data_IF_709692730688
#
_entry.id   IF_709692730688
#
_cell.length_a   1.000
_cell.length_b   1.000
_cell.length_c   1.000
_cell.angle_alpha   90.00
_cell.angle_beta   90.00
_cell.angle_gamma   90.00
#
_symmetry.space_group_name_H-M   'P 1'
#
loop_
_entity.id
_entity.type
_entity.pdbx_description
1 polymer ?
#
# COMPACT_ATOMS: atom_id res chain seq x y z
N UNK A 1 27.57 7.53 -3.74
CA UNK A 1 27.52 9.33 -3.07
C UNK A 1 26.36 9.64 -2.90
N UNK A 2 25.90 10.73 -1.81
CA UNK A 2 24.80 10.87 -1.89
C UNK A 2 24.46 12.11 -2.56
N UNK A 3 23.37 12.43 -3.61
CA UNK A 3 23.20 13.86 -4.47
C UNK A 3 21.93 14.08 -4.08
N UNK A 4 22.22 15.56 -3.72
CA UNK A 4 21.04 15.91 -3.43
C UNK A 4 20.40 17.36 -4.36
N UNK A 5 19.31 17.57 -4.72
CA UNK A 5 18.77 18.75 -5.63
C UNK A 5 17.41 19.20 -5.12
N UNK A 6 17.31 20.41 -4.65
CA UNK A 6 15.97 20.82 -4.63
C UNK A 6 15.48 21.69 -5.70
N UNK A 7 14.42 20.96 -6.11
CA UNK A 7 12.97 21.37 -6.80
C UNK A 7 12.36 22.02 -6.64
N UNK A 8 11.16 22.42 -7.26
CA UNK A 8 9.68 23.25 -7.11
C UNK A 8 9.00 22.44 -8.26
N UNK A 9 7.59 21.31 -7.46
CA UNK A 9 7.30 21.09 -8.60
C UNK A 9 5.56 21.44 -8.12
N UNK A 10 4.90 21.83 -9.46
CA UNK A 10 3.68 22.08 -9.19
C UNK A 10 2.62 20.88 -9.03
N UNK A 11 3.55 20.10 -9.19
CA UNK A 11 2.16 18.88 -9.33
C UNK A 11 2.78 17.61 -8.87
N UNK A 12 2.35 16.49 -8.69
CA UNK A 12 2.85 14.93 -8.10
C UNK A 12 3.35 13.96 -9.71
N UNK A 13 2.76 14.52 -11.14
CA UNK A 13 3.12 14.43 -12.32
C UNK A 13 4.77 14.56 -12.37
N UNK A 14 4.53 15.68 -12.32
CA UNK A 14 6.21 16.97 -12.58
C UNK A 14 6.83 16.26 -11.68
N UNK A 15 6.60 16.17 -10.32
CA UNK A 15 7.60 15.05 -9.62
C UNK A 15 8.12 13.66 -10.39
N UNK A 16 7.31 13.17 -9.90
CA UNK A 16 7.20 11.74 -10.73
C UNK A 16 8.19 11.81 -11.98
N UNK A 17 8.20 12.30 -13.10
CA UNK A 17 8.60 12.86 -14.28
C UNK A 17 10.28 13.59 -14.07
N UNK A 18 10.62 13.85 -12.88
CA UNK A 18 11.64 14.36 -12.89
C UNK A 18 12.52 13.29 -12.40
N UNK A 19 11.49 12.35 -11.36
CA UNK A 19 12.28 10.80 -10.67
C UNK A 19 12.58 10.02 -12.25
N UNK A 20 11.77 10.16 -12.66
CA UNK A 20 12.14 8.67 -14.16
C UNK A 20 13.49 9.32 -14.61
N UNK A 21 13.55 11.37 -14.59
CA UNK A 21 14.62 11.85 -15.60
C UNK A 21 16.14 11.20 -14.93
N UNK A 22 15.80 11.56 -14.01
CA UNK A 22 16.77 10.73 -12.98
C UNK A 22 17.31 9.52 -12.72
N UNK A 23 16.75 8.63 -12.90
CA UNK A 23 16.90 7.00 -12.74
C UNK A 23 17.72 6.99 -14.27
N UNK A 24 17.41 7.97 -15.28
CA UNK A 24 18.18 7.44 -16.46
C UNK A 24 18.78 8.12 -16.99
N UNK A 25 19.23 8.91 -15.77
CA UNK A 25 20.57 10.20 -16.19
C UNK A 25 22.06 9.66 -16.46
N UNK A 26 22.77 10.05 -17.49
CA UNK A 26 23.92 9.41 -18.10
C UNK A 26 24.67 8.91 -16.47
N UNK A 27 24.89 9.96 -16.08
CA UNK A 27 25.96 10.45 -15.13
C UNK A 27 25.99 9.48 -13.54
N UNK A 28 24.12 9.81 -13.45
CA UNK A 28 23.72 8.94 -11.71
C UNK A 28 22.75 8.10 -11.96
N UNK A 29 22.19 8.03 -13.34
CA UNK A 29 20.90 7.00 -13.37
C UNK A 29 21.41 5.54 -13.59
N UNK A 30 20.57 4.40 -13.10
CA UNK A 30 21.18 3.18 -12.95
C UNK A 30 20.35 1.98 -13.76
N UNK A 31 19.51 3.19 -15.00
CA UNK A 31 18.84 2.41 -16.24
C UNK A 31 19.00 3.45 -17.19
N UNK A 32 18.97 2.80 -18.65
CA UNK A 32 19.40 3.86 -19.80
C UNK A 32 17.70 3.77 -20.27
N UNK A 33 16.92 3.14 -20.07
CA UNK A 33 15.51 3.48 -20.69
C UNK A 33 14.59 2.86 -20.36
N UNK A 34 13.46 3.17 -19.68
CA UNK A 34 12.32 3.11 -18.80
C UNK A 34 12.08 1.64 -19.18
N UNK A 35 12.27 1.42 -20.66
CA UNK A 35 12.09 -0.35 -20.88
C UNK A 35 12.48 -1.37 -20.02
N UNK A 36 13.47 -0.88 -19.26
CA UNK A 36 14.45 -2.10 -18.54
C UNK A 36 13.81 -1.67 -16.76
N UNK A 37 12.58 -1.12 -16.62
CA UNK A 37 11.60 -1.36 -15.94
C UNK A 37 10.81 -2.63 -16.44
N UNK A 38 10.40 -3.77 -15.31
CA UNK A 38 9.92 -4.95 -15.35
C UNK A 38 8.63 -4.93 -14.42
N UNK A 39 8.27 -4.03 -13.49
CA UNK A 39 6.83 -3.80 -12.77
C UNK A 39 6.77 -2.75 -12.01
N UNK A 40 5.89 -1.93 -11.96
CA UNK A 40 6.19 -0.88 -10.54
C UNK A 40 4.69 -1.14 -9.51
N UNK A 41 5.30 -1.11 -8.74
CA UNK A 41 4.90 -0.86 -7.15
C UNK A 41 4.16 -0.01 -6.68
N UNK A 42 2.92 -0.12 -6.10
CA UNK A 42 2.32 1.24 -5.37
C UNK A 42 1.67 0.73 -3.86
N UNK A 43 1.75 1.58 -2.96
CA UNK A 43 1.69 1.40 -1.65
C UNK A 43 0.24 2.16 -1.46
N UNK A 44 -0.95 1.25 -1.42
CA UNK A 44 -2.13 1.93 -1.51
C UNK A 44 -2.84 2.06 -0.06
N UNK A 45 -3.37 2.94 0.73
CA UNK A 45 -3.13 2.71 1.51
C UNK A 45 -4.66 1.92 2.46
N UNK A 46 -5.84 2.19 1.69
CA UNK A 46 -6.52 1.21 1.80
C UNK A 46 -7.40 0.70 0.78
N UNK A 47 -7.39 -0.93 0.86
CA UNK A 47 -8.21 -1.56 -0.13
C UNK A 47 -9.44 -2.00 0.50
N UNK A 48 -10.36 -1.59 1.45
CA UNK A 48 -11.77 -2.14 1.61
C UNK A 48 -11.72 -3.07 1.97
N UNK A 49 -12.84 -4.44 1.81
CA UNK A 49 -13.13 -5.35 1.75
C UNK A 49 -12.68 -6.14 0.92
N UNK A 50 -12.80 -5.95 -0.18
CA UNK A 50 -12.29 -6.17 -1.78
C UNK A 50 -10.56 -7.00 -1.72
N UNK A 51 -10.04 -5.90 -1.57
CA UNK A 51 -8.58 -6.43 -1.94
C UNK A 51 -7.98 -6.61 -0.27
N UNK A 52 -7.85 -7.95 -0.94
CA UNK A 52 -7.22 -8.78 0.50
C UNK A 52 -5.69 -9.16 0.45
N UNK A 53 -5.44 -8.98 -1.11
CA UNK A 53 -4.03 -9.14 -1.83
C UNK A 53 -3.38 -8.43 -2.39
N UNK A 54 -2.34 -8.31 -2.58
CA UNK A 54 -1.92 -7.44 -3.89
C UNK A 54 -2.01 -7.39 -5.46
N UNK A 55 -2.54 -7.08 -5.69
CA UNK A 55 -2.95 -7.16 -7.29
C UNK A 55 -2.25 -6.48 -8.12
N UNK A 56 -2.19 -7.03 -9.80
CA UNK A 56 -2.20 -6.26 -11.01
C UNK A 56 -2.92 -5.06 -11.03
N UNK A 57 -3.00 -4.08 -11.35
CA UNK A 57 -3.98 -2.90 -11.34
C UNK A 57 -4.38 -2.67 -12.77
N UNK A 58 -6.16 -2.91 -12.72
CA UNK A 58 -6.90 -2.49 -13.95
C UNK A 58 -7.22 -1.36 -14.40
N UNK A 59 -8.07 -0.60 -15.36
CA UNK A 59 -8.74 0.01 -15.22
C UNK A 59 -10.11 -0.07 -14.35
N UNK A 60 -10.90 -1.35 -13.91
CA UNK A 60 -11.61 -1.77 -12.98
C UNK A 60 -11.19 -1.45 -11.32
N UNK A 61 -9.93 -2.22 -11.30
CA UNK A 61 -9.21 -2.06 -10.18
C UNK A 61 -8.83 -0.95 -9.76
N UNK A 62 -8.71 0.62 -10.49
CA UNK A 62 -8.11 1.60 -10.06
C UNK A 62 -9.48 2.44 -9.81
N UNK A 63 -10.25 2.12 -10.53
CA UNK A 63 -11.65 2.98 -10.43
C UNK A 63 -12.59 2.71 -8.97
N UNK A 64 -11.92 1.03 -8.68
CA UNK A 64 -12.75 0.49 -6.83
C UNK A 64 -11.51 1.37 -6.37
N UNK A 65 -10.27 1.17 -6.43
CA UNK A 65 -9.61 2.10 -5.49
C UNK A 65 -9.82 3.66 -5.19
N UNK A 66 -10.27 4.47 -6.34
CA UNK A 66 -10.72 5.56 -5.99
C UNK A 66 -11.85 5.66 -5.29
N UNK A 67 -13.54 4.87 -6.01
CA UNK A 67 -14.35 4.73 -4.47
C UNK A 67 -14.31 4.56 -2.86
N UNK A 68 -13.17 3.99 -2.62
CA UNK A 68 -12.31 3.66 -1.60
C UNK A 68 -12.27 5.20 -0.78
N UNK A 69 -11.76 6.28 -1.96
CA UNK A 69 -12.04 7.50 -0.88
C UNK A 69 -12.13 7.77 0.06
N UNK A 70 -13.54 7.57 0.14
CA UNK A 70 -14.73 7.60 1.51
C UNK A 70 -14.37 7.69 2.44
N UNK A 71 -13.30 6.16 2.74
CA UNK A 71 -12.78 5.49 3.99
C UNK A 71 -11.41 6.38 4.28
N UNK A 72 -10.58 6.20 3.11
CA UNK A 72 -9.28 7.31 2.93
C UNK A 72 -8.95 8.51 2.44
N UNK A 73 -10.02 9.69 2.57
CA UNK A 73 -9.65 10.42 1.78
C UNK A 73 -8.61 11.38 1.74
N UNK A 74 -7.58 11.70 2.63
CA UNK A 74 -6.43 12.04 3.01
C UNK A 74 -5.26 11.32 1.61
N UNK A 75 -5.63 9.87 1.62
CA UNK A 75 -4.46 9.27 0.89
C UNK A 75 -4.96 8.58 0.27
N UNK A 76 -5.87 7.76 -0.42
CA UNK A 76 -6.39 6.99 -1.84
C UNK A 76 -6.38 7.92 -3.31
N UNK A 77 -6.88 8.90 -2.80
CA UNK A 77 -7.31 10.14 -4.05
C UNK A 77 -5.53 10.56 -4.67
N UNK A 78 -4.43 10.36 -3.92
CA UNK A 78 -2.90 10.91 -4.08
C UNK A 78 -2.18 9.31 -4.40
N UNK A 79 -2.56 8.32 -3.86
CA UNK A 79 -2.25 7.27 -4.38
C UNK A 79 -2.64 6.37 -5.77
N UNK A 80 -4.24 6.60 -6.28
CA UNK A 80 -4.75 6.33 -7.19
C UNK A 80 -3.84 7.58 -8.43
N UNK A 81 -4.28 8.75 -7.68
CA UNK A 81 -3.44 9.62 -9.29
C UNK A 81 -1.70 9.31 -9.57
N UNK A 82 -1.10 8.63 -8.31
CA UNK A 82 0.34 8.34 -8.51
C UNK A 82 0.33 7.09 -9.57
N UNK A 83 -1.22 6.18 -9.29
CA UNK A 83 -0.98 4.90 -10.23
C UNK A 83 -1.50 5.51 -11.76
N UNK A 84 -1.86 6.21 -11.87
CA UNK A 84 -2.65 6.99 -13.06
C UNK A 84 -1.11 7.17 -13.89
N UNK A 85 -0.67 8.31 -13.64
CA UNK A 85 0.82 8.86 -13.60
C UNK A 85 1.87 7.67 -13.98
N UNK A 86 1.66 6.93 -13.22
CA UNK A 86 3.07 5.52 -13.61
C UNK A 86 2.43 4.65 -14.74
N UNK A 87 1.34 4.63 -14.67
CA UNK A 87 0.10 3.76 -16.31
C UNK A 87 0.47 4.80 -17.33
N UNK A 88 0.08 5.79 -17.26
CA UNK A 88 0.68 7.13 -18.60
C UNK A 88 2.36 7.06 -19.07
N UNK A 89 2.98 7.11 -18.13
CA UNK A 89 4.60 7.34 -18.16
C UNK A 89 5.45 6.05 -18.48
N UNK A 90 5.13 5.07 -17.98
CA UNK A 90 6.13 3.90 -18.23
C UNK A 90 4.89 2.86 -18.83
N UNK A 91 4.50 2.71 -19.90
CA UNK A 91 3.63 1.93 -21.02
C UNK A 91 3.98 0.83 -21.04
N UNK A 92 3.12 -0.19 -21.08
CA UNK A 92 3.29 -1.84 -21.15
C UNK A 92 3.98 -2.44 -20.19
N UNK A 93 4.19 -1.94 -18.92
CA UNK A 93 4.73 -1.95 -18.15
C UNK A 93 3.27 -2.57 -16.60
N UNK A 94 3.03 -4.15 -16.06
CA UNK A 94 2.38 -3.86 -14.67
C UNK A 94 2.64 -3.45 -13.61
N UNK A 95 1.64 -2.61 -13.12
CA UNK A 95 1.22 -1.25 -11.96
C UNK A 95 0.68 -2.58 -10.80
N UNK A 96 1.35 -2.86 -10.15
CA UNK A 96 1.11 -3.57 -9.17
C UNK A 96 0.44 -2.73 -7.52
N UNK A 97 -0.71 -2.74 -7.05
CA UNK A 97 -0.88 -2.47 -5.69
C UNK A 97 -1.00 -3.27 -4.79
N UNK A 98 -0.44 -2.51 -3.90
CA UNK A 98 -0.10 -3.62 -2.69
C UNK A 98 -0.73 -2.40 -1.19
N UNK A 99 -1.67 -2.89 -0.56
CA UNK A 99 -2.64 -2.72 0.27
C UNK A 99 -2.48 -2.64 1.35
N UNK A 100 -2.07 -1.45 2.49
CA UNK A 100 -2.16 -1.53 3.80
C UNK A 100 -3.07 -2.27 4.90
N UNK A 101 -4.46 -2.11 4.56
CA UNK A 101 -5.44 -3.48 4.82
C UNK A 101 -5.41 -4.60 4.51
N UNK A 102 -4.54 -5.00 3.66
CA UNK A 102 -4.80 -6.45 3.26
C UNK A 102 -4.35 -7.70 4.60
N UNK A 103 -3.11 -7.24 5.06
CA UNK A 103 -2.60 -8.11 6.26
C UNK A 103 -3.91 -8.69 7.15
N UNK A 104 -4.78 -6.80 7.51
CA UNK A 104 -5.81 -7.56 8.66
C UNK A 104 -7.37 -7.83 7.93
N UNK A 105 -6.97 -8.10 7.24
CA UNK A 105 -8.34 -9.41 6.30
C UNK A 105 -8.64 -10.58 7.00
N UNK A 106 -7.75 -10.82 7.59
CA UNK A 106 -7.86 -11.86 8.64
C UNK A 106 -8.60 -11.93 10.09
N UNK A 107 -8.80 -10.64 10.43
CA UNK A 107 -9.15 -10.74 11.53
C UNK A 107 -10.97 -10.70 11.47
N UNK A 108 -11.08 -11.63 12.22
CA UNK A 108 -12.47 -12.31 12.60
C UNK A 108 -13.81 -10.96 13.21
N UNK A 109 -15.41 -11.19 12.80
CA UNK A 109 -16.57 -10.45 13.16
C UNK A 109 -15.85 -9.42 14.45
N UNK A 110 -15.92 -10.26 15.16
CA UNK A 110 -15.17 -10.22 16.78
C UNK A 110 -14.26 -9.20 16.85
N UNK A 111 -13.85 -8.88 16.41
CA UNK A 111 -12.11 -8.03 16.00
C UNK A 111 -12.53 -7.15 15.09
N UNK A 112 -12.86 -7.08 14.27
CA UNK A 112 -13.27 -5.70 13.29
C UNK A 112 -14.72 -5.16 13.23
N UNK A 113 -15.85 -5.71 13.96
CA UNK A 113 -17.01 -4.94 14.09
C UNK A 113 -16.66 -4.01 15.18
N UNK A 114 -17.27 -2.44 15.58
CA UNK A 114 -17.31 -1.92 16.49
C UNK A 114 -19.31 -2.48 17.42
N UNK A 115 -18.74 -1.89 18.52
CA UNK A 115 -20.49 -1.78 19.35
C UNK A 115 -21.36 -0.66 18.97
N UNK A 116 -21.41 -0.34 17.72
CA UNK A 116 -22.39 0.52 17.17
C UNK A 116 -23.13 -0.27 16.17
N UNK A 117 -24.62 0.20 16.06
CA UNK A 117 -25.79 -0.53 15.02
C UNK A 117 -25.04 -1.10 13.70
N UNK A 118 -25.27 -2.29 13.54
CA UNK A 118 -24.91 -3.38 12.35
C UNK A 118 -25.73 -2.72 10.82
N UNK A 119 -26.62 -2.16 10.74
CA UNK A 119 -26.80 -1.70 9.77
C UNK A 119 -25.39 -0.29 9.37
N UNK A 120 -24.78 -0.06 9.84
CA UNK A 120 -23.98 1.38 9.67
C UNK A 120 -22.77 0.53 9.02
N UNK A 121 -22.41 -0.53 9.40
CA UNK A 121 -21.14 -1.56 8.92
C UNK A 121 -21.65 -2.13 7.16
N UNK A 122 -23.17 -2.18 7.36
CA UNK A 122 -23.60 -3.03 6.26
C UNK A 122 -23.64 -2.12 4.87
N UNK A 123 -24.55 -0.61 5.66
CA UNK A 123 -24.40 0.50 4.42
C UNK A 123 -22.85 1.09 4.31
N UNK A 124 -22.65 1.84 5.10
CA UNK A 124 -21.01 2.37 5.14
C UNK A 124 -19.97 1.90 5.15
N UNK A 125 -19.91 0.90 5.32
CA UNK A 125 -18.89 -0.25 5.84
C UNK A 125 -17.62 -0.25 7.09
N UNK A 126 -18.49 0.89 7.86
CA UNK A 126 -17.84 0.98 9.44
C UNK A 126 -17.13 0.35 9.95
N UNK A 127 -16.20 -0.24 10.26
CA UNK A 127 -15.52 -1.01 10.70
C UNK A 127 -13.89 -0.83 11.07
N UNK A 128 -13.35 -1.63 12.24
CA UNK A 128 -12.07 -1.56 11.91
C UNK A 128 -11.18 -2.63 10.34
N UNK A 129 -10.42 -1.70 10.35
CA UNK A 129 -9.64 -2.90 9.05
C UNK A 129 -7.80 -2.45 9.33
N UNK A 130 -7.62 -1.77 9.98
CA UNK A 130 -5.93 -1.58 10.81
C UNK A 130 -5.25 -1.38 9.59
N UNK A 131 -4.11 -1.05 9.59
CA UNK A 131 -3.04 -0.11 8.76
C UNK A 131 -1.77 -0.57 8.74
N UNK A 132 -1.07 0.02 8.12
CA UNK A 132 0.75 -0.61 8.06
C UNK A 132 0.79 -1.99 8.01
N UNK A 133 -0.13 -2.95 7.54
CA UNK A 133 0.08 -4.01 6.83
C UNK A 133 0.99 -4.87 6.19
N UNK A 134 1.16 -3.98 5.17
CA UNK A 134 2.30 -4.31 4.63
C UNK A 134 3.65 -4.66 5.75
N UNK A 135 4.19 -3.78 6.31
CA UNK A 135 5.40 -3.86 7.28
C UNK A 135 4.99 -4.85 8.24
N UNK A 136 3.59 -5.24 8.93
CA UNK A 136 3.18 -6.44 9.61
C UNK A 136 3.38 -7.74 8.96
N UNK A 137 3.51 -7.68 7.79
CA UNK A 137 2.98 -9.15 7.03
C UNK A 137 5.06 -9.40 6.80
N UNK A 138 6.10 -8.65 6.18
CA UNK A 138 6.80 -8.46 6.18
C UNK A 138 7.81 -8.75 7.64
N UNK A 139 7.68 -8.42 8.58
CA UNK A 139 7.98 -8.51 10.01
C UNK A 139 7.45 -10.12 10.80
N UNK A 140 6.38 -10.49 9.97
CA UNK A 140 5.53 -11.40 10.58
C UNK A 140 6.62 -12.78 9.69
N UNK A 141 6.96 -12.50 8.56
CA UNK A 141 7.94 -13.47 7.69
C UNK A 141 9.04 -13.69 8.27
N UNK A 142 9.65 -12.50 8.63
CA UNK A 142 11.53 -12.40 9.34
C UNK A 142 11.18 -13.10 10.38
N UNK A 143 10.24 -12.94 11.21
CA UNK A 143 10.01 -13.82 13.17
C UNK A 143 9.94 -15.03 12.56
N UNK A 144 9.36 -15.57 11.85
CA UNK A 144 8.88 -16.99 11.06
C UNK A 144 10.20 -17.40 11.00
N UNK A 145 11.23 -16.91 10.02
CA UNK A 145 12.51 -17.25 9.56
C UNK A 145 13.57 -17.58 10.89
N UNK A 146 13.27 -16.17 11.71
CA UNK A 146 14.14 -16.23 12.56
C UNK A 146 13.67 -17.80 14.09
N UNK A 147 12.50 -17.65 14.59
CA UNK A 147 12.13 -18.51 15.39
C UNK A 147 11.40 -20.08 15.64
N UNK A 148 11.12 -19.66 13.97
CA UNK A 148 10.09 -20.79 13.28
C UNK A 148 8.28 -20.31 12.98
N UNK A 149 7.63 -21.51 12.48
CA UNK A 149 6.53 -21.01 12.38
C UNK A 149 5.21 -21.28 13.31
N UNK A 150 3.70 -21.16 13.49
CA UNK A 150 3.00 -21.40 14.54
C UNK A 150 3.59 -20.22 15.85
N UNK A 151 4.01 -18.98 15.40
CA UNK A 151 3.73 -18.09 16.80
C UNK A 151 2.69 -17.53 17.46
N UNK A 152 2.77 -17.05 18.13
CA UNK A 152 2.07 -15.69 18.80
C UNK A 152 2.83 -14.48 18.64
N UNK A 153 3.04 -13.59 18.11
CA UNK A 153 4.01 -12.28 18.20
C UNK A 153 2.56 -10.82 18.50
N UNK A 154 3.66 -10.10 18.91
CA UNK A 154 3.04 -8.74 19.09
C UNK A 154 4.11 -7.92 18.37
N UNK A 155 3.83 -7.23 17.26
CA UNK A 155 4.93 -6.32 16.52
C UNK A 155 4.11 -4.80 16.34
N UNK A 156 5.03 -4.04 16.68
CA UNK A 156 4.80 -2.85 17.14
C UNK A 156 5.57 -2.11 15.92
N UNK A 157 4.86 -1.21 15.25
CA UNK A 157 5.18 -0.13 13.64
C UNK A 157 5.01 1.03 14.68
N UNK A 158 6.27 1.44 14.98
CA UNK A 158 6.50 2.88 15.59
C UNK A 158 7.35 3.76 14.60
N UNK A 159 6.65 4.49 14.02
CA UNK A 159 7.27 6.18 12.77
C UNK A 159 6.54 7.23 12.96
N UNK A 160 6.47 7.82 12.38
CA UNK A 160 5.62 8.86 12.42
C UNK A 160 3.94 8.61 12.66
N UNK A 161 3.52 7.72 11.28
CA UNK A 161 2.47 6.82 11.98
C UNK A 161 2.72 5.39 13.13
N UNK A 162 2.16 5.37 14.00
CA UNK A 162 2.34 4.20 14.99
C UNK A 162 0.82 3.34 15.29
N UNK A 163 1.40 1.96 15.10
CA UNK A 163 -0.07 0.93 15.40
C UNK A 163 0.83 -0.21 16.26
N UNK A 164 -0.01 -0.86 16.71
CA UNK A 164 0.22 -2.10 16.92
C UNK A 164 -0.42 -3.40 16.96
N UNK A 165 -0.17 -4.69 16.68
CA UNK A 165 -0.62 -5.70 16.12
C UNK A 165 -0.38 -7.07 16.54
N UNK A 166 -1.33 -7.72 17.07
CA UNK A 166 -1.27 -9.29 17.57
C UNK A 166 -1.30 -10.15 16.28
N UNK A 167 -0.22 -10.82 16.02
CA UNK A 167 -0.41 -11.70 14.91
C UNK A 167 -0.30 -13.55 15.69
N UNK A 168 -1.28 -13.94 14.88
CA UNK A 168 -0.93 -15.45 15.26
C UNK A 168 -1.04 -16.44 13.81
N UNK A 169 -0.08 -17.08 13.75
CA UNK A 169 0.62 -18.40 12.54
C UNK A 169 0.43 -17.67 11.51
N UNK A 170 1.32 -16.33 11.25
CA UNK A 170 1.58 -15.36 10.22
C UNK A 170 -0.29 -14.70 9.67
N UNK A 171 -0.87 -13.97 11.19
CA UNK A 171 -2.11 -13.76 10.57
C UNK A 171 -2.63 -12.81 11.61
N UNK A 172 -2.51 -11.90 11.50
CA UNK A 172 -3.35 -10.46 11.99
C UNK A 172 -4.71 -11.37 12.81
N UNK A 173 -4.73 -10.90 14.47
CA UNK A 173 -5.60 -11.33 14.79
C UNK A 173 -6.39 -10.09 15.93
N UNK A 174 -5.61 -9.23 15.87
CA UNK A 174 -6.14 -7.74 16.70
C UNK A 174 -5.25 -6.65 16.31
#
# INVERSE_FOLDING_TARGET
DKITKELRFSNHKDAITEVLSLIKDEKIGIIKDLSEIDAIGHRVVHGGENFRNSIIVTKEALDEIKSLARLAPLHNPANAMGIEICMELIKNKPNIAVFDTAFHSTLSPEAFLYAIPYEDYEEFKIRKYGFHGISYMYISQEVEKLIGENKKVIVCHLGNGASVCAIKDGKSIA
#
